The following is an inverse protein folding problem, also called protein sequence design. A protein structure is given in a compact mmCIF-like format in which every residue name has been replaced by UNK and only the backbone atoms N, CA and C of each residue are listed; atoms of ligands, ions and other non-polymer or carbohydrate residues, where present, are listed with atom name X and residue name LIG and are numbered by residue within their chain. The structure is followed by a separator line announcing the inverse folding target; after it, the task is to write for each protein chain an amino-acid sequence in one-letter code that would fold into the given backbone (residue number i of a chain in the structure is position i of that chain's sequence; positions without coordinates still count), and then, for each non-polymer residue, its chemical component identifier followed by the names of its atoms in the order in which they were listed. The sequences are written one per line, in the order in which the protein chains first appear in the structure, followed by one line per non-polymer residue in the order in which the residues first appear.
data_IF_724231133609
#
_entry.id   IF_724231133609
#
_cell.length_a   1.000
_cell.length_b   1.000
_cell.length_c   1.000
_cell.angle_alpha   90.00
_cell.angle_beta   90.00
_cell.angle_gamma   90.00
#
_symmetry.space_group_name_H-M   'P 1'
#
loop_
_entity.id
_entity.type
_entity.pdbx_description
1 polymer ?
#
# COMPACT_ATOMS: atom_id res chain seq x y z
N UNK A 1 23.00 -13.83 23.05
CA UNK A 1 23.22 -13.40 21.44
C UNK A 1 22.97 -14.27 20.83
N UNK A 2 22.38 -14.92 20.35
CA UNK A 2 22.59 -15.91 19.25
C UNK A 2 23.39 -14.87 18.28
N UNK A 3 24.00 -15.37 17.53
CA UNK A 3 24.52 -14.82 16.06
C UNK A 3 23.31 -14.91 14.76
N UNK A 4 22.20 -14.35 14.73
CA UNK A 4 21.53 -14.06 14.62
C UNK A 4 21.84 -13.84 12.78
N UNK A 5 21.95 -14.78 11.85
CA UNK A 5 21.90 -14.53 10.69
C UNK A 5 21.01 -13.20 9.87
N UNK A 6 21.02 -12.19 9.56
CA UNK A 6 20.01 -11.70 8.86
C UNK A 6 19.33 -12.57 7.90
N UNK A 7 17.35 -12.05 8.22
CA UNK A 7 17.10 -13.13 6.45
C UNK A 7 17.23 -12.41 5.20
N UNK A 8 17.77 -13.38 4.63
CA UNK A 8 17.68 -13.31 3.20
C UNK A 8 16.72 -12.33 2.06
N UNK A 9 17.73 -11.83 2.00
CA UNK A 9 16.33 -10.65 1.00
C UNK A 9 16.20 -10.93 -0.22
N UNK A 10 15.42 -11.84 -1.48
CA UNK A 10 15.03 -12.06 -2.76
C UNK A 10 14.65 -11.09 -3.20
N UNK A 11 15.55 -10.69 -4.56
CA UNK A 11 15.26 -9.61 -5.25
C UNK A 11 14.28 -10.48 -6.14
N UNK A 12 12.87 -9.69 -6.92
CA UNK A 12 11.79 -10.13 -7.92
C UNK A 12 11.93 -9.33 -8.76
N UNK A 13 12.49 -9.89 -10.22
CA UNK A 13 12.40 -9.06 -11.23
C UNK A 13 11.33 -9.80 -12.06
N UNK A 14 10.26 -8.79 -12.45
CA UNK A 14 9.09 -9.25 -13.10
C UNK A 14 9.55 -9.18 -14.87
N UNK A 15 8.75 -10.07 -15.51
CA UNK A 15 8.48 -10.21 -17.05
C UNK A 15 7.52 -10.20 -17.42
N UNK A 16 7.12 -8.97 -18.42
CA UNK A 16 6.07 -8.40 -18.65
C UNK A 16 4.99 -9.63 -20.07
N UNK A 17 3.91 -9.86 -19.68
CA UNK A 17 3.23 -10.99 -21.04
C UNK A 17 2.39 -9.66 -21.54
N UNK A 18 2.16 -9.99 -22.75
CA UNK A 18 1.39 -9.19 -23.48
C UNK A 18 -0.10 -10.21 -23.34
N UNK A 19 -0.98 -9.25 -23.40
CA UNK A 19 -2.61 -10.25 -23.71
C UNK A 19 -3.34 -9.45 -24.58
N UNK A 20 -3.49 -10.86 -25.61
CA UNK A 20 -4.48 -10.37 -26.75
C UNK A 20 -5.96 -10.12 -26.32
N UNK A 21 -6.07 -8.96 -27.21
CA UNK A 21 -7.77 -8.33 -27.04
C UNK A 21 -8.55 -9.47 -27.92
N UNK A 22 -9.85 -10.10 -27.33
CA UNK A 22 -10.83 -10.82 -27.78
C UNK A 22 -12.13 -10.38 -27.98
N UNK A 23 -13.00 -9.65 -29.15
CA UNK A 23 -14.11 -9.07 -29.30
C UNK A 23 -15.12 -9.90 -29.57
N UNK A 24 -15.82 -10.41 -28.15
CA UNK A 24 -16.70 -11.33 -28.42
C UNK A 24 -18.60 -10.52 -27.93
N UNK A 25 -18.91 -10.42 -29.20
CA UNK A 25 -20.31 -9.47 -29.39
C UNK A 25 -21.40 -10.29 -28.81
N UNK A 26 -22.93 -9.41 -29.11
CA UNK A 26 -23.80 -10.20 -28.89
C UNK A 26 -25.10 -10.02 -27.61
N UNK A 27 -25.74 -9.57 -27.44
CA UNK A 27 -27.14 -9.50 -28.29
C UNK A 27 -28.51 -8.74 -27.35
N UNK A 28 -29.50 -8.43 -28.07
CA UNK A 28 -30.51 -7.72 -27.94
C UNK A 28 -31.40 -8.41 -27.00
N UNK A 29 -32.70 -8.31 -26.05
CA UNK A 29 -33.85 -8.22 -26.11
C UNK A 29 -34.51 -8.05 -24.70
N UNK A 30 -35.38 -7.43 -24.05
CA UNK A 30 -37.06 -7.08 -24.42
C UNK A 30 -37.73 -7.62 -22.80
N UNK A 31 -39.05 -6.82 -23.29
CA UNK A 31 -39.81 -6.72 -22.08
C UNK A 31 -39.83 -7.17 -20.83
N UNK A 32 -41.11 -6.04 -19.98
CA UNK A 32 -41.40 -6.63 -19.01
C UNK A 32 -41.96 -5.88 -17.73
N UNK A 33 -43.67 -4.68 -18.56
CA UNK A 33 -43.78 -4.11 -18.04
C UNK A 33 -44.83 -4.44 -16.73
N UNK A 34 -44.73 -4.02 -15.41
CA UNK A 34 -45.58 -4.25 -14.20
C UNK A 34 -46.49 -3.11 -13.62
N UNK A 35 -48.01 -3.15 -14.07
CA UNK A 35 -48.69 -2.09 -13.90
C UNK A 35 -48.67 -1.99 -12.18
N UNK A 36 -49.16 -1.00 -11.37
CA UNK A 36 -50.41 -0.31 -10.66
C UNK A 36 -50.55 -1.69 -9.89
N UNK A 37 -50.30 -0.95 -8.51
CA UNK A 37 -50.86 -1.21 -7.58
C UNK A 37 -50.28 0.27 -6.18
N UNK A 38 -50.44 1.30 -6.62
CA UNK A 38 -50.74 2.68 -5.47
C UNK A 38 -51.68 2.30 -3.88
N UNK A 39 -50.94 1.76 -2.78
CA UNK A 39 -51.49 1.76 -1.46
C UNK A 39 -52.26 2.94 -1.54
N UNK A 40 -53.19 3.09 -0.71
CA UNK A 40 -53.72 4.49 -0.30
C UNK A 40 -53.06 5.01 0.79
N UNK A 41 -53.11 6.26 0.95
CA UNK A 41 -52.82 7.39 1.70
C UNK A 41 -53.88 7.41 3.06
N UNK A 42 -52.25 6.94 4.31
CA UNK A 42 -53.04 7.01 5.80
C UNK A 42 -52.00 6.81 6.51
N UNK A 43 -51.14 7.99 7.04
CA UNK A 43 -51.40 8.07 8.27
C UNK A 43 -50.64 9.52 8.44
N UNK A 44 -51.19 10.08 9.58
CA UNK A 44 -51.09 11.56 9.74
C UNK A 44 -49.79 10.85 11.23
N UNK A 45 -48.77 10.68 11.12
CA UNK A 45 -47.93 10.43 12.11
C UNK A 45 -46.98 11.46 12.07
N UNK A 46 -47.20 12.60 13.37
CA UNK A 46 -46.91 13.20 14.20
C UNK A 46 -45.35 13.18 14.03
N UNK A 47 -45.01 14.41 13.18
CA UNK A 47 -44.08 15.05 13.78
C UNK A 47 -43.34 15.25 14.76
N UNK A 48 -42.71 14.27 15.48
CA UNK A 48 -41.55 14.29 16.65
C UNK A 48 -40.20 15.17 16.23
N UNK A 49 -40.41 15.96 16.79
CA UNK A 49 -39.02 17.27 16.37
C UNK A 49 -37.99 16.59 17.59
N UNK A 50 -36.80 15.74 15.98
CA UNK A 50 -36.27 15.13 16.56
C UNK A 50 -34.80 15.88 17.29
N UNK A 51 -34.87 16.40 17.94
CA UNK A 51 -33.91 17.52 18.26
C UNK A 51 -32.88 17.34 17.81
N UNK A 52 -32.81 18.68 17.20
CA UNK A 52 -30.91 19.24 16.61
C UNK A 52 -30.19 18.20 16.71
N UNK A 53 -30.13 17.21 15.55
CA UNK A 53 -29.82 16.05 15.51
C UNK A 53 -28.26 16.65 15.21
N UNK A 54 -27.29 17.13 16.32
CA UNK A 54 -26.02 17.64 16.22
C UNK A 54 -25.08 16.51 15.95
N UNK A 55 -24.94 16.12 14.63
CA UNK A 55 -24.06 15.08 14.98
C UNK A 55 -22.38 15.52 15.10
N UNK A 56 -21.95 15.33 16.35
CA UNK A 56 -20.74 15.46 17.01
C UNK A 56 -19.65 15.58 15.74
N UNK A 57 -19.59 15.57 14.32
CA UNK A 57 -18.67 15.43 13.70
C UNK A 57 -19.06 15.75 12.18
N UNK A 58 -18.18 16.78 11.69
CA UNK A 58 -18.48 16.93 9.96
C UNK A 58 -17.97 15.68 9.13
N UNK A 59 -18.60 15.56 8.11
CA UNK A 59 -18.12 15.11 6.98
C UNK A 59 -17.65 15.86 6.03
N UNK A 60 -16.24 15.35 6.18
CA UNK A 60 -15.30 16.68 5.11
C UNK A 60 -15.02 16.81 3.71
N UNK A 61 -15.15 14.87 3.14
CA UNK A 61 -14.71 14.34 2.30
C UNK A 61 -15.41 13.01 2.61
N UNK A 62 -15.56 12.62 0.82
CA UNK A 62 -16.50 11.32 0.50
C UNK A 62 -16.50 10.98 -1.00
N UNK A 63 -16.00 10.08 -0.79
CA UNK A 63 -15.49 9.80 -2.64
C UNK A 63 -15.61 8.30 -2.60
N UNK A 64 -15.99 7.88 -3.65
CA UNK A 64 -15.43 6.19 -4.08
C UNK A 64 -14.20 6.03 -4.74
N UNK A 65 -13.06 5.60 -3.84
CA UNK A 65 -11.65 5.42 -4.04
C UNK A 65 -11.75 3.71 -5.01
N UNK A 66 -12.51 2.96 -4.85
CA UNK A 66 -12.68 1.35 -5.40
C UNK A 66 -13.73 1.11 -5.42
N UNK A 67 -14.23 0.53 -6.91
CA UNK A 67 -15.74 -0.01 -7.45
C UNK A 67 -15.60 -1.35 -6.69
N UNK A 68 -16.83 -1.84 -5.34
CA UNK A 68 -16.74 -2.46 -4.69
C UNK A 68 -17.24 -3.92 -5.44
N UNK A 69 -17.78 -3.70 -6.65
CA UNK A 69 -18.06 -4.89 -7.31
C UNK A 69 -17.05 -5.46 -8.14
N UNK A 70 -15.82 -5.29 -8.67
CA UNK A 70 -14.98 -5.27 -9.36
C UNK A 70 -13.68 -5.45 -8.59
N UNK A 71 -13.24 -4.41 -7.48
CA UNK A 71 -12.09 -4.36 -6.88
C UNK A 71 -12.40 -4.43 -5.66
N UNK A 72 -13.31 -4.55 -5.09
CA UNK A 72 -13.59 -5.39 -3.86
C UNK A 72 -13.56 -3.65 -2.52
N UNK A 73 -13.33 -3.85 -1.46
CA UNK A 73 -13.51 -3.08 0.07
C UNK A 73 -11.94 -2.15 0.07
N UNK A 74 -11.97 -1.29 0.37
CA UNK A 74 -10.59 -0.69 1.08
C UNK A 74 -10.01 -1.48 1.72
N UNK A 75 -8.87 -1.55 2.13
CA UNK A 75 -8.30 -2.21 2.96
C UNK A 75 -6.56 -1.94 3.28
N UNK A 76 -6.48 -0.72 2.69
CA UNK A 76 -5.66 0.03 3.90
C UNK A 76 -5.65 1.39 3.15
N UNK A 77 -5.53 2.41 3.76
CA UNK A 77 -5.54 3.80 4.14
C UNK A 77 -4.42 4.61 4.10
N UNK A 78 -4.18 5.63 3.91
CA UNK A 78 -3.05 6.51 4.79
C UNK A 78 -3.39 8.11 3.95
N UNK A 79 -2.89 9.08 4.70
CA UNK A 79 -3.26 10.42 4.46
C UNK A 79 -1.48 10.64 4.50
N UNK A 80 -1.51 11.66 3.85
CA UNK A 80 -0.19 12.09 3.58
C UNK A 80 0.25 13.69 2.80
N UNK A 81 0.61 14.59 3.37
CA UNK A 81 0.68 15.88 2.57
C UNK A 81 -0.22 16.11 1.45
N UNK A 82 -1.55 15.94 2.25
CA UNK A 82 -2.71 16.68 1.10
C UNK A 82 -3.04 15.38 0.10
N UNK A 83 -2.08 14.56 0.25
CA UNK A 83 -2.61 12.89 -1.01
C UNK A 83 -3.40 11.75 0.29
N UNK A 84 -4.27 11.45 -0.51
CA UNK A 84 -4.52 9.79 -0.06
C UNK A 84 -4.18 8.58 -1.02
N UNK A 85 -3.88 7.92 -0.06
CA UNK A 85 -3.51 6.36 -0.69
C UNK A 85 -4.05 5.59 -0.05
N UNK A 86 -5.13 4.93 -1.32
CA UNK A 86 -5.74 3.99 -0.89
C UNK A 86 -5.51 2.69 -1.75
N UNK A 87 -5.72 1.36 -1.17
CA UNK A 87 -5.53 0.07 -1.83
C UNK A 87 -6.96 -0.73 -1.63
N UNK A 88 -7.49 -1.51 -2.81
CA UNK A 88 -8.80 -2.11 -2.72
C UNK A 88 -8.59 -3.62 -3.00
N UNK A 89 -8.96 -4.52 -2.57
CA UNK A 89 -9.23 -6.03 -2.78
C UNK A 89 -8.29 -6.54 -2.78
N UNK A 90 -7.65 -7.06 -3.62
CA UNK A 90 -7.12 -8.61 -3.83
C UNK A 90 -5.97 -7.78 -5.25
N UNK A 91 -6.28 -6.80 -5.74
CA UNK A 91 -5.17 -6.47 -7.11
C UNK A 91 -4.03 -6.13 -6.95
N UNK A 92 -3.64 -5.64 -5.33
CA UNK A 92 -2.25 -5.33 -4.65
C UNK A 92 -2.08 -4.04 -6.05
N UNK A 93 -3.09 -3.28 -5.98
CA UNK A 93 -2.62 -1.55 -6.95
C UNK A 93 -3.29 -0.76 -5.54
N UNK A 94 -2.00 0.64 -5.66
CA UNK A 94 -2.25 1.50 -4.88
C UNK A 94 -2.95 3.14 -5.81
N UNK A 95 -3.66 3.47 -5.43
CA UNK A 95 -4.69 4.94 -5.54
C UNK A 95 -4.13 5.87 -4.81
N UNK A 96 -3.69 6.67 -5.57
CA UNK A 96 -3.30 8.34 -4.93
C UNK A 96 -4.32 9.53 -5.62
N UNK A 97 -4.78 9.98 -4.38
CA UNK A 97 -5.63 10.76 -4.48
C UNK A 97 -5.52 12.07 -4.00
N UNK A 98 -5.34 13.41 -4.61
CA UNK A 98 -5.15 14.97 -4.04
C UNK A 98 -6.97 15.17 -3.67
N UNK A 99 -7.05 15.71 -2.76
CA UNK A 99 -7.96 16.44 -1.57
C UNK A 99 -7.59 17.68 -1.50
N UNK A 100 -8.29 18.54 -2.60
CA UNK A 100 -7.81 19.97 -2.20
C UNK A 100 -8.39 21.43 -1.20
N UNK A 101 -7.53 21.59 -0.66
CA UNK A 101 -7.64 22.25 0.75
C UNK A 101 -8.52 23.39 0.75
N UNK A 102 -8.93 23.79 -0.31
CA UNK A 102 -10.05 25.37 -0.68
C UNK A 102 -11.44 24.59 -0.15
N UNK A 103 -11.81 23.60 0.94
CA UNK A 103 -12.56 22.85 0.96
C UNK A 103 -12.84 23.56 2.97
N UNK A 104 -11.74 24.00 3.18
CA UNK A 104 -11.68 24.26 4.29
C UNK A 104 -12.14 25.74 4.91
N UNK A 105 -12.44 26.72 3.63
CA UNK A 105 -12.49 28.17 4.13
C UNK A 105 -13.80 28.67 3.81
N UNK A 106 -15.11 27.98 3.48
CA UNK A 106 -15.92 28.69 3.21
C UNK A 106 -16.89 28.74 4.79
N UNK A 107 -16.46 30.17 5.04
CA UNK A 107 -17.19 30.49 6.26
C UNK A 107 -18.77 30.47 6.78
N UNK A 108 -18.58 30.07 8.08
CA UNK A 108 -20.22 29.76 8.08
C UNK A 108 -21.42 30.69 7.66
N UNK A 109 -21.25 31.47 7.09
CA UNK A 109 -22.44 32.55 7.34
C UNK A 109 -23.57 32.40 6.26
N UNK A 110 -23.99 31.86 5.40
CA UNK A 110 -25.18 32.07 4.62
C UNK A 110 -26.01 31.03 4.42
N UNK A 111 -27.19 30.98 4.50
CA UNK A 111 -28.07 29.95 4.27
C UNK A 111 -28.18 28.72 4.17
N UNK A 112 -29.11 28.07 4.97
CA UNK A 112 -30.21 26.61 4.85
C UNK A 112 -30.03 26.05 3.61
N UNK A 113 -29.26 25.90 2.64
CA UNK A 113 -29.60 25.25 1.60
C UNK A 113 -28.44 23.73 1.10
N UNK A 114 -29.27 23.01 1.87
CA UNK A 114 -28.68 21.56 2.59
C UNK A 114 -28.07 20.59 1.26
N UNK A 115 -27.22 21.57 0.34
CA UNK A 115 -26.94 20.49 -0.87
C UNK A 115 -25.25 20.50 -0.44
N UNK A 116 -24.97 19.64 0.41
CA UNK A 116 -23.48 19.46 1.11
C UNK A 116 -22.73 19.44 -0.51
N UNK A 117 -21.87 20.44 -0.38
CA UNK A 117 -20.64 20.12 -1.72
C UNK A 117 -19.94 19.13 -1.30
N UNK A 118 -19.95 18.30 -1.74
CA UNK A 118 -19.15 16.66 -2.00
C UNK A 118 -17.81 17.72 -2.52
N UNK A 119 -16.51 17.60 -1.16
CA UNK A 119 -15.38 17.75 -2.05
C UNK A 119 -14.78 16.78 -3.00
N UNK A 120 -14.80 17.20 -4.55
CA UNK A 120 -14.57 15.82 -5.35
C UNK A 120 -12.70 15.33 -5.29
N UNK A 121 -12.70 14.73 -4.72
CA UNK A 121 -11.28 13.84 -4.80
C UNK A 121 -10.83 13.88 -6.18
N UNK A 122 -9.59 14.07 -6.47
CA UNK A 122 -9.27 14.04 -8.10
C UNK A 122 -7.77 12.69 -8.10
N UNK A 123 -8.56 12.02 -8.77
CA UNK A 123 -7.09 11.12 -8.99
C UNK A 123 -5.80 11.48 -9.40
N UNK A 124 -5.34 10.71 -9.16
CA UNK A 124 -3.33 11.40 -9.61
C UNK A 124 -2.65 10.24 -10.17
N UNK A 125 -2.58 8.96 -9.88
CA UNK A 125 -1.88 8.11 -10.12
C UNK A 125 -2.68 6.53 -10.24
N UNK A 126 -1.94 5.01 -10.36
CA UNK A 126 -1.94 4.07 -9.44
C UNK A 126 -0.50 3.54 -9.60
N UNK A 127 -0.19 2.93 -8.40
CA UNK A 127 1.17 2.43 -8.03
C UNK A 127 0.85 0.95 -8.33
N UNK A 128 1.47 0.30 -9.27
CA UNK A 128 1.03 -1.20 -9.59
C UNK A 128 2.59 -2.23 -9.88
N UNK A 129 2.60 -3.27 -9.76
CA UNK A 129 3.85 -3.90 -10.30
C UNK A 129 4.32 -4.52 -9.38
N UNK A 130 3.83 -4.29 -7.51
CA UNK A 130 4.96 -5.00 -6.66
C UNK A 130 4.62 -5.97 -5.88
N UNK A 131 2.94 -6.24 -5.89
CA UNK A 131 2.26 -7.17 -5.50
C UNK A 131 1.27 -7.82 -6.44
N UNK A 132 0.98 -8.80 -6.29
CA UNK A 132 -0.04 -9.96 -6.63
C UNK A 132 -1.16 -10.28 -5.67
N UNK A 133 -1.38 -9.53 -4.82
CA UNK A 133 -2.40 -9.64 -3.82
C UNK A 133 -2.63 -8.15 -2.88
N UNK A 134 -3.87 -8.31 -1.63
CA UNK A 134 -3.94 -7.48 -1.08
C UNK A 134 -3.34 -6.65 0.01
N UNK A 135 -3.07 -6.10 -0.02
CA UNK A 135 -2.11 -5.03 0.47
C UNK A 135 -3.04 -5.06 1.92
N UNK A 136 -2.39 -4.54 3.08
CA UNK A 136 -2.72 -4.69 4.45
C UNK A 136 -1.98 -3.96 4.82
N UNK A 137 -1.37 -2.60 4.71
CA UNK A 137 -0.17 -1.78 5.62
C UNK A 137 -0.46 -1.05 4.10
N UNK A 138 -0.18 0.46 4.47
CA UNK A 138 0.50 1.81 3.79
C UNK A 138 1.09 2.54 5.14
N UNK A 139 2.35 2.21 4.83
CA UNK A 139 3.08 3.36 5.74
C UNK A 139 4.25 4.12 5.34
N UNK A 140 4.29 5.81 5.66
CA UNK A 140 5.26 6.79 5.57
C UNK A 140 6.45 6.14 6.14
N UNK A 141 7.65 6.61 5.53
CA UNK A 141 8.38 6.75 6.09
C UNK A 141 9.62 8.34 5.60
N UNK A 142 9.64 8.81 6.64
CA UNK A 142 10.12 10.35 6.17
C UNK A 142 11.48 10.26 6.78
N UNK A 143 12.45 10.31 5.85
CA UNK A 143 13.67 10.34 6.29
C UNK A 143 14.10 11.48 6.76
N UNK A 144 13.27 12.20 7.33
CA UNK A 144 13.28 13.58 8.16
C UNK A 144 14.63 13.64 9.51
N UNK A 145 15.25 13.17 9.32
CA UNK A 145 16.58 13.74 10.68
C UNK A 145 16.35 15.12 10.71
N UNK A 146 15.76 15.23 11.99
CA UNK A 146 15.12 16.30 12.71
C UNK A 146 17.08 17.34 12.66
N UNK A 147 17.50 17.91 11.26
CA UNK A 147 18.45 18.17 11.05
C UNK A 147 18.10 20.13 11.34
N UNK A 148 18.11 20.22 12.75
CA UNK A 148 18.42 21.67 13.45
C UNK A 148 19.95 21.78 13.07
N UNK A 149 20.80 21.11 12.49
CA UNK A 149 22.28 21.68 12.22
C UNK A 149 22.57 21.84 10.60
N UNK A 150 22.30 22.93 10.12
CA UNK A 150 23.12 23.30 8.57
C UNK A 150 23.69 22.53 7.77
N UNK A 151 22.82 22.75 6.68
CA UNK A 151 23.13 22.97 5.00
C UNK A 151 24.32 22.07 4.95
N UNK A 152 23.94 20.92 4.40
CA UNK A 152 24.62 20.03 3.58
C UNK A 152 23.55 19.92 2.53
N UNK A 153 23.77 20.38 1.28
CA UNK A 153 22.90 20.62 0.05
C UNK A 153 22.91 19.24 -0.75
N UNK A 154 23.27 17.61 -0.03
CA UNK A 154 23.48 16.76 -0.68
C UNK A 154 22.47 15.59 0.16
N UNK A 155 22.06 15.91 1.44
CA UNK A 155 21.09 14.92 1.79
C UNK A 155 20.23 15.04 0.52
N UNK A 156 19.74 14.08 0.32
CA UNK A 156 18.68 13.94 -0.69
C UNK A 156 17.40 12.83 -0.35
N UNK A 157 16.61 13.94 1.31
CA UNK A 157 15.65 13.42 1.86
C UNK A 157 14.75 12.59 1.09
N UNK A 158 14.89 11.63 1.15
CA UNK A 158 13.53 10.70 0.27
C UNK A 158 12.27 10.69 1.42
N UNK A 159 11.27 10.92 0.90
CA UNK A 159 10.39 10.78 1.54
C UNK A 159 9.75 9.52 0.70
N UNK A 160 9.69 8.15 1.66
CA UNK A 160 9.11 6.73 1.11
C UNK A 160 7.95 6.47 1.68
N UNK A 161 7.03 5.93 0.76
CA UNK A 161 5.63 4.75 1.23
C UNK A 161 6.24 3.56 1.16
N UNK A 162 5.80 2.99 2.19
CA UNK A 162 5.82 1.27 2.64
C UNK A 162 4.45 0.90 2.03
N UNK A 163 4.38 -0.15 1.77
CA UNK A 163 3.21 -1.04 1.07
C UNK A 163 3.68 -2.33 1.64
N UNK A 164 2.23 -3.12 2.35
CA UNK A 164 3.06 -4.60 2.57
C UNK A 164 1.52 -5.75 2.08
N UNK A 165 2.19 -6.75 1.59
CA UNK A 165 0.83 -7.23 0.89
C UNK A 165 0.99 -8.59 1.75
N UNK A 166 -0.88 -9.55 1.37
CA UNK A 166 -0.87 -10.60 1.85
C UNK A 166 0.01 -12.05 1.40
N UNK A 167 0.65 -11.59 -0.05
CA UNK A 167 1.47 -12.49 -0.85
C UNK A 167 2.33 -12.63 -0.57
N UNK A 168 3.24 -12.03 0.28
CA UNK A 168 4.24 -12.09 1.26
C UNK A 168 5.59 -10.85 0.65
N UNK A 169 4.81 -10.12 0.44
CA UNK A 169 5.90 -8.83 -0.45
C UNK A 169 5.28 -7.70 0.31
N UNK A 170 6.72 -6.88 0.09
CA UNK A 170 6.86 -5.29 0.81
C UNK A 170 7.15 -4.57 -0.54
N UNK A 171 6.90 -3.24 -0.75
CA UNK A 171 7.85 -2.37 -1.46
C UNK A 171 7.61 -1.27 -0.69
N UNK A 172 9.05 -0.42 -1.50
CA UNK A 172 8.98 1.30 -1.35
C UNK A 172 8.87 1.82 -2.75
N UNK A 173 8.15 3.15 -2.01
CA UNK A 173 8.03 3.80 -3.09
C UNK A 173 8.69 5.12 -2.98
N UNK A 174 8.88 6.47 -4.28
CA UNK A 174 9.06 7.65 -3.55
C UNK A 174 7.33 8.22 -3.80
N UNK A 175 7.45 8.87 -2.76
CA UNK A 175 6.25 9.61 -2.23
C UNK A 175 5.98 10.59 -3.28
N UNK A 176 6.85 11.23 -3.71
CA UNK A 176 7.29 12.32 -4.62
C UNK A 176 6.75 11.90 -6.00
N UNK A 177 7.76 11.02 -6.46
CA UNK A 177 7.26 10.87 -8.22
C UNK A 177 6.20 9.20 -7.94
N UNK A 178 6.37 8.46 -7.40
CA UNK A 178 5.61 7.58 -7.04
C UNK A 178 6.13 6.19 -7.79
N UNK A 179 7.64 6.38 -8.06
CA UNK A 179 8.61 5.76 -8.15
C UNK A 179 8.47 4.23 -7.73
N UNK A 180 8.19 2.74 -8.38
CA UNK A 180 8.97 1.85 -6.91
C UNK A 180 10.24 1.28 -7.34
N UNK A 181 10.55 1.96 -6.02
CA UNK A 181 12.47 1.97 -5.50
C UNK A 181 12.37 0.59 -5.52
N UNK A 182 11.64 0.17 -4.90
CA UNK A 182 11.91 -1.76 -4.20
C UNK A 182 10.98 -2.38 -3.97
N UNK A 183 10.59 -3.67 -4.69
CA UNK A 183 10.05 -4.42 -4.21
C UNK A 183 10.99 -5.63 -3.68
N UNK A 184 10.57 -6.61 -2.62
CA UNK A 184 11.10 -7.48 -1.94
C UNK A 184 10.23 -8.11 -1.46
N UNK A 185 10.43 -9.86 -0.94
CA UNK A 185 9.78 -10.36 -0.48
C UNK A 185 10.49 -11.39 0.26
N UNK A 186 9.47 -11.68 1.88
CA UNK A 186 9.42 -12.24 3.39
C UNK A 186 10.32 -13.73 2.99
N UNK A 187 11.62 -13.90 3.09
CA UNK A 187 12.16 -15.11 3.01
C UNK A 187 11.06 -16.07 4.37
N UNK A 188 11.28 -17.67 3.49
CA UNK A 188 10.91 -18.42 5.04
C UNK A 188 11.91 -18.65 5.34
N UNK A 189 12.29 -18.49 6.85
CA UNK A 189 13.36 -18.66 7.48
C UNK A 189 12.50 -19.79 8.03
N UNK A 190 13.02 -21.29 7.57
CA UNK A 190 12.40 -22.85 7.73
C UNK A 190 12.86 -23.03 9.09
N UNK A 191 13.97 -22.40 9.84
CA UNK A 191 14.69 -22.93 10.70
C UNK A 191 15.27 -24.12 11.17
N UNK A 192 15.67 -24.91 9.27
CA UNK A 192 16.88 -26.13 9.37
C UNK A 192 17.81 -24.98 9.53
N UNK A 193 18.27 -25.29 10.63
CA UNK A 193 19.64 -25.27 11.23
C UNK A 193 20.01 -26.13 11.53
N UNK A 194 20.01 -27.26 10.62
CA UNK A 194 20.82 -28.75 10.26
C UNK A 194 22.18 -28.25 10.15
N UNK A 195 22.73 -27.83 11.11
CA UNK A 195 24.36 -27.72 11.62
C UNK A 195 25.04 -29.21 10.76
N UNK A 196 24.88 -29.56 9.92
CA UNK A 196 25.77 -30.54 9.22
C UNK A 196 26.52 -29.67 8.30
N UNK A 197 27.87 -29.63 9.30
CA UNK A 197 29.04 -28.39 8.84
C UNK A 197 29.77 -29.05 7.76
N UNK A 198 28.92 -29.07 6.46
CA UNK A 198 29.84 -29.54 4.96
C UNK A 198 30.04 -28.12 4.41
N UNK A 199 30.83 -27.78 4.77
CA UNK A 199 31.88 -26.33 3.71
C UNK A 199 31.23 -26.97 2.05
N UNK A 200 29.97 -26.65 2.07
CA UNK A 200 29.63 -27.12 0.02
C UNK A 200 28.71 -25.22 0.05
N UNK A 201 29.62 -24.80 -0.99
CA UNK A 201 28.90 -23.52 -1.30
C UNK A 201 28.05 -23.74 -2.77
N UNK A 202 26.65 -24.24 -2.17
CA UNK A 202 25.69 -24.47 -3.22
C UNK A 202 24.03 -23.43 -2.95
N UNK A 203 24.13 -22.52 -3.71
CA UNK A 203 23.09 -22.08 -4.32
C UNK A 203 21.88 -23.05 -4.32
N UNK A 204 21.81 -23.94 -4.02
CA UNK A 204 20.41 -24.76 -3.84
C UNK A 204 19.15 -23.79 -3.65
N UNK A 205 18.53 -24.10 -4.73
CA UNK A 205 16.98 -23.50 -5.00
C UNK A 205 16.42 -24.99 -4.05
N UNK A 206 16.25 -25.23 -3.23
CA UNK A 206 15.29 -25.84 -2.49
C UNK A 206 13.82 -25.19 -2.72
N UNK A 207 13.24 -26.12 -3.75
CA UNK A 207 12.08 -25.59 -3.96
C UNK A 207 10.97 -26.36 -2.13
N UNK A 208 11.07 -25.80 -1.42
CA UNK A 208 10.69 -25.66 -0.16
C UNK A 208 9.36 -25.60 -0.88
N UNK A 209 8.45 -26.68 -0.54
CA UNK A 209 7.11 -26.95 -0.87
C UNK A 209 6.29 -26.33 0.21
N UNK A 210 6.68 -25.50 0.90
CA UNK A 210 6.04 -24.33 2.27
C UNK A 210 5.56 -23.62 0.99
N UNK A 211 3.95 -22.90 1.01
CA UNK A 211 3.93 -21.81 0.62
C UNK A 211 4.63 -20.26 1.15
N UNK A 212 4.72 -19.32 0.87
CA UNK A 212 5.55 -17.96 1.25
C UNK A 212 4.89 -18.00 2.40
N UNK A 213 5.30 -16.76 3.37
CA UNK A 213 4.87 -16.56 4.15
C UNK A 213 3.68 -15.51 4.14
N UNK A 214 2.96 -15.10 4.39
CA UNK A 214 1.96 -13.96 4.10
C UNK A 214 2.08 -12.94 5.28
N UNK A 215 2.29 -11.93 4.93
CA UNK A 215 2.31 -10.30 5.62
C UNK A 215 0.72 -10.42 6.75
N UNK A 216 0.26 -10.24 7.21
CA UNK A 216 -0.82 -10.32 8.21
C UNK A 216 -0.95 -8.20 8.62
N UNK A 217 0.15 -7.88 8.78
CA UNK A 217 0.39 -6.26 9.37
C UNK A 217 1.64 -5.77 9.46
N UNK A 218 1.82 -4.43 9.48
CA UNK A 218 3.45 -3.98 9.09
C UNK A 218 3.02 -2.79 9.80
N UNK A 219 4.31 -2.26 10.62
CA UNK A 219 4.00 -1.04 10.76
C UNK A 219 5.89 -0.57 10.76
N UNK A 220 6.07 0.68 11.24
CA UNK A 220 7.71 1.60 10.80
C UNK A 220 8.04 1.96 12.54
N UNK A 221 9.36 1.83 12.29
CA UNK A 221 9.90 2.41 13.61
C UNK A 221 10.59 3.59 13.07
N UNK A 222 10.37 4.86 13.10
CA UNK A 222 10.81 6.28 13.08
C UNK A 222 11.61 6.79 13.80
N UNK A 223 12.10 5.79 14.56
CA UNK A 223 12.39 6.43 16.17
C UNK A 223 13.93 6.75 15.51
N UNK A 224 14.86 8.07 15.74
CA UNK A 224 16.19 8.44 15.79
C UNK A 224 16.72 7.42 16.73
N UNK A 225 16.62 6.82 17.90
CA UNK A 225 16.65 5.76 18.60
C UNK A 225 17.11 4.41 18.36
N UNK A 226 16.81 4.21 17.37
CA UNK A 226 16.59 2.48 16.58
C UNK A 226 18.19 2.37 16.77
N UNK A 227 19.19 2.63 16.98
CA UNK A 227 20.21 2.31 17.33
C UNK A 227 21.28 2.08 15.88
N UNK A 228 20.64 1.35 14.94
CA UNK A 228 21.32 1.28 13.58
C UNK A 228 20.88 2.46 12.58
N UNK A 229 21.18 3.33 13.17
CA UNK A 229 21.02 4.97 12.39
C UNK A 229 19.98 4.78 11.26
N UNK A 230 19.05 4.45 11.04
CA UNK A 230 17.96 4.42 10.19
C UNK A 230 16.72 3.62 10.59
N UNK A 231 15.39 3.65 9.71
CA UNK A 231 13.82 3.85 10.11
C UNK A 231 13.72 2.15 10.13
N UNK A 232 13.30 0.98 11.02
CA UNK A 232 13.02 -0.18 10.64
C UNK A 232 11.68 -0.39 10.45
N UNK A 233 11.09 -1.37 9.44
CA UNK A 233 10.24 -2.07 9.30
C UNK A 233 9.95 -3.20 9.98
N UNK A 234 8.87 -3.37 10.36
CA UNK A 234 8.43 -4.61 10.97
C UNK A 234 7.16 -5.21 10.35
N UNK A 235 7.45 -6.59 10.26
CA UNK A 235 6.31 -6.90 9.38
C UNK A 235 5.82 -8.32 10.49
N UNK A 236 4.26 -8.27 10.75
CA UNK A 236 3.87 -9.80 11.81
C UNK A 236 3.83 -10.65 10.03
N UNK A 237 3.78 -12.16 10.70
CA UNK A 237 3.21 -12.76 9.43
C UNK A 237 2.53 -14.07 9.86
N UNK A 238 1.76 -14.82 8.94
CA UNK A 238 0.98 -15.69 9.71
C UNK A 238 1.32 -17.07 9.96
N UNK A 239 2.49 -17.48 10.15
CA UNK A 239 3.15 -17.92 11.06
C UNK A 239 3.50 -17.94 12.73
N UNK A 240 2.89 -16.30 13.05
CA UNK A 240 2.86 -15.46 14.32
C UNK A 240 4.49 -15.45 15.03
N UNK A 241 5.22 -15.13 13.73
CA UNK A 241 6.11 -14.51 13.44
C UNK A 241 7.04 -13.00 13.47
N UNK A 242 7.33 -12.21 14.09
CA UNK A 242 7.94 -10.68 13.63
C UNK A 242 9.13 -10.87 12.56
N UNK A 243 8.99 -9.65 11.65
CA UNK A 243 10.60 -9.62 11.02
C UNK A 243 10.22 -8.60 10.85
N UNK A 244 11.75 -8.07 10.99
CA UNK A 244 12.18 -6.66 11.47
C UNK A 244 13.59 -6.51 9.61
N UNK A 245 13.04 -5.23 9.15
CA UNK A 245 14.15 -4.89 8.41
C UNK A 245 14.83 -3.53 8.22
N UNK A 246 16.01 -3.47 8.31
CA UNK A 246 16.73 -1.89 8.36
C UNK A 246 16.39 -1.09 6.74
N UNK A 247 15.66 -0.49 6.60
CA UNK A 247 15.47 0.42 5.34
C UNK A 247 16.60 0.94 4.69
N UNK A 248 17.89 1.54 5.21
CA UNK A 248 18.70 1.56 4.72
C UNK A 248 19.83 0.43 3.69
N UNK A 249 19.42 -0.75 4.70
CA UNK A 249 19.63 -1.82 3.82
C UNK A 249 19.10 -2.31 2.79
N UNK A 250 18.08 -2.26 3.11
CA UNK A 250 17.12 -2.83 1.93
C UNK A 250 17.28 -1.75 0.23
N UNK A 251 17.58 -0.25 0.59
CA UNK A 251 18.19 0.14 -0.60
C UNK A 251 19.20 0.01 -0.83
N UNK A 252 20.15 -0.04 -0.26
CA UNK A 252 21.71 -0.45 -0.68
C UNK A 252 21.89 -1.96 -1.18
N UNK A 253 20.90 -2.86 -0.94
CA UNK A 253 20.85 -3.80 -1.61
C UNK A 253 20.25 -3.58 -3.26
N UNK A 254 19.48 -2.29 -3.71
CA UNK A 254 19.12 -2.15 -4.86
C UNK A 254 20.48 -1.83 -5.55
N UNK A 255 21.47 -0.48 -4.99
CA UNK A 255 22.20 -0.32 -5.71
C UNK A 255 23.30 -1.23 -6.15
N UNK A 256 23.41 -2.59 -5.48
CA UNK A 256 24.47 -3.46 -5.94
C UNK A 256 24.43 -4.09 -6.86
N UNK A 257 23.51 -3.80 -7.84
CA UNK A 257 23.30 -4.62 -8.91
C UNK A 257 24.64 -4.94 -10.07
N UNK A 258 24.80 -5.81 -9.40
CA UNK A 258 26.55 -6.57 -10.16
C UNK A 258 26.57 -5.90 -11.87
N UNK A 259 27.30 -4.74 -11.61
CA UNK A 259 27.96 -4.54 -13.60
C UNK A 259 28.32 -5.99 -13.41
N UNK A 260 28.31 -6.94 -14.14
CA UNK A 260 28.85 -8.26 -15.08
C UNK A 260 29.69 -8.06 -15.57
N UNK A 261 31.25 -7.55 -14.37
CA UNK A 261 32.59 -7.39 -15.38
C UNK A 261 32.97 -8.84 -16.44
N UNK A 262 32.66 -8.37 -17.64
CA UNK A 262 32.83 -9.27 -18.67
C UNK A 262 34.20 -9.55 -18.60
N UNK A 263 35.03 -10.01 -17.93
CA UNK A 263 36.11 -10.32 -17.99
C UNK A 263 36.27 -11.06 -19.49
N UNK A 264 36.96 -10.59 -20.11
CA UNK A 264 37.03 -10.60 -21.43
C UNK A 264 38.36 -11.17 -21.32
N UNK A 265 38.61 -12.72 -21.22
CA UNK A 265 39.57 -13.50 -21.71
C UNK A 265 40.23 -12.86 -22.53
N UNK A 266 40.90 -12.45 -22.59
CA UNK A 266 41.65 -11.94 -24.19
C UNK A 266 43.20 -13.21 -23.64
N UNK A 267 43.63 -13.49 -24.48
CA UNK A 267 45.15 -14.39 -25.23
C UNK A 267 45.12 -15.76 -24.33
#
# INVERSE_FOLDING_TARGET
FRNDVPPRLVVVEEEEEEEDDDDGGGSDDLYGGNDGSTPPDDDETAERDTGDGSTPFRLLHRFQAHDPATEGPVTALLYQGGKVYTSGGESGEIRVWEIPDEVLLLDDDDDDSGTGQQSKAIPLRNLAGAHGGRIVALKTLSSSRSSSSAASDDDDEHDLLLSASVDGTFALWSLDTGDLIRACRVADYDGSDDDDGGMGTTTTTTTSSSPPPSILSADVDTSDDAGAGGHVIYLGLNTGRVVGYVVPDIIASASGGEKGGGGGGGG
#
